data_IF_469668491231
#
_entry.id   IF_469668491231
#
_cell.length_a   1.000
_cell.length_b   1.000
_cell.length_c   1.000
_cell.angle_alpha   90.00
_cell.angle_beta   90.00
_cell.angle_gamma   90.00
#
_symmetry.space_group_name_H-M   'P 1'
#
loop_
_entity.id
_entity.type
_entity.pdbx_description
1 polymer ?
#
# COMPACT_ATOMS: atom_id res chain seq x y z
N UNK A 1 -10.44 -49.56 26.25
CA UNK A 1 -9.02 -49.78 26.70
C UNK A 1 -7.88 -49.53 25.72
N UNK A 2 -6.93 -49.05 25.41
CA UNK A 2 -5.43 -48.47 25.12
C UNK A 2 -5.15 -47.20 24.23
N UNK A 3 -4.34 -46.65 24.60
CA UNK A 3 -4.34 -45.88 24.19
C UNK A 3 -3.13 -45.23 22.74
N UNK A 4 -3.14 -44.96 21.67
CA UNK A 4 -2.31 -44.30 20.70
C UNK A 4 -0.56 -43.45 21.59
N UNK A 5 0.15 -44.46 21.27
CA UNK A 5 1.61 -44.19 21.45
C UNK A 5 2.49 -43.08 20.71
N UNK A 6 3.45 -42.47 21.59
CA UNK A 6 3.70 -41.59 20.50
C UNK A 6 4.73 -41.31 19.45
N UNK A 7 4.90 -40.42 18.75
CA UNK A 7 6.01 -40.67 18.10
C UNK A 7 7.61 -39.38 18.62
N UNK A 8 8.43 -40.15 18.37
CA UNK A 8 9.91 -39.44 18.78
C UNK A 8 10.77 -38.53 18.05
N UNK A 9 11.12 -37.81 18.83
CA UNK A 9 12.58 -37.29 17.92
C UNK A 9 13.14 -36.55 17.07
N UNK A 10 12.69 -35.10 17.16
CA UNK A 10 13.96 -33.88 17.36
C UNK A 10 14.10 -33.40 15.59
N UNK A 11 13.90 -31.83 15.41
CA UNK A 11 14.14 -31.30 14.07
C UNK A 11 15.31 -30.67 14.55
N UNK A 12 16.31 -30.73 13.52
CA UNK A 12 17.45 -29.90 14.04
C UNK A 12 17.72 -28.71 13.04
N UNK A 13 17.62 -27.42 13.25
CA UNK A 13 18.39 -26.43 11.81
C UNK A 13 17.55 -26.01 11.09
N UNK A 14 16.97 -24.79 10.68
CA UNK A 14 17.55 -23.87 10.07
C UNK A 14 16.35 -22.42 9.96
N UNK A 15 17.14 -21.53 10.66
CA UNK A 15 17.56 -20.22 10.27
C UNK A 15 15.95 -19.05 9.97
N UNK A 16 16.13 -17.98 10.62
CA UNK A 16 15.32 -17.06 10.65
C UNK A 16 14.94 -15.90 12.18
N UNK A 17 15.79 -14.96 12.06
CA UNK A 17 15.46 -13.75 12.64
C UNK A 17 14.81 -12.97 13.39
N UNK A 18 15.67 -13.00 14.97
CA UNK A 18 15.20 -11.71 15.36
C UNK A 18 14.20 -11.27 16.37
N UNK A 19 14.22 -10.57 17.82
CA UNK A 19 13.95 -9.94 18.58
C UNK A 19 14.33 -10.71 19.66
N UNK A 20 15.66 -10.79 20.25
CA UNK A 20 15.74 -11.05 21.99
C UNK A 20 14.95 -10.21 22.40
N UNK A 21 14.34 -10.78 23.91
CA UNK A 21 13.61 -10.41 24.90
C UNK A 21 13.72 -10.45 25.90
N UNK A 22 14.04 -9.45 27.05
CA UNK A 22 13.97 -9.83 28.23
C UNK A 22 14.52 -10.86 29.36
N UNK A 23 15.84 -10.14 29.76
CA UNK A 23 16.50 -11.13 30.80
C UNK A 23 15.46 -10.36 32.13
N UNK A 24 15.21 -11.30 32.89
CA UNK A 24 14.55 -11.92 34.01
C UNK A 24 15.03 -12.73 34.69
N UNK A 25 15.48 -13.80 35.77
CA UNK A 25 16.18 -13.06 36.73
C UNK A 25 17.25 -14.13 37.33
N UNK A 26 18.40 -13.94 37.86
CA UNK A 26 19.17 -14.50 38.69
C UNK A 26 20.31 -13.97 39.69
N UNK A 27 19.04 -13.70 40.77
CA UNK A 27 19.72 -12.99 42.23
C UNK A 27 20.05 -14.78 42.84
N UNK A 28 21.75 -14.81 42.48
CA UNK A 28 22.08 -16.13 43.65
C UNK A 28 22.47 -14.68 44.55
N UNK A 29 22.00 -15.18 46.41
CA UNK A 29 22.44 -14.22 47.52
C UNK A 29 23.73 -14.24 47.20
N UNK A 30 24.31 -13.28 47.83
CA UNK A 30 25.79 -12.67 48.35
C UNK A 30 25.86 -13.26 49.65
N UNK A 31 27.44 -14.34 50.13
CA UNK A 31 27.43 -14.51 51.66
C UNK A 31 27.78 -12.90 52.31
N UNK A 32 27.05 -13.63 53.37
CA UNK A 32 27.37 -12.98 54.46
C UNK A 32 28.76 -12.29 55.04
N UNK A 33 28.94 -10.97 54.98
CA UNK A 33 30.29 -10.45 55.33
C UNK A 33 30.15 -9.10 55.27
N UNK A 34 29.43 -8.40 56.18
CA UNK A 34 29.71 -7.88 57.63
C UNK A 34 30.80 -6.92 57.08
N UNK A 35 30.20 -5.56 56.64
CA UNK A 35 30.85 -4.37 57.55
C UNK A 35 29.24 -3.12 57.48
N UNK A 36 29.33 -3.58 58.58
CA UNK A 36 28.28 -2.35 59.42
C UNK A 36 29.71 -1.27 59.43
N UNK A 37 29.91 -0.27 58.96
CA UNK A 37 30.81 0.95 59.43
C UNK A 37 29.68 1.24 60.60
N UNK A 38 30.15 0.69 61.86
CA UNK A 38 30.14 1.55 62.95
C UNK A 38 30.10 2.71 63.10
N UNK A 39 29.37 3.46 62.42
CA UNK A 39 28.94 4.52 63.41
C UNK A 39 28.53 5.12 64.27
N UNK A 40 29.21 5.03 65.44
CA UNK A 40 28.64 5.04 66.90
C UNK A 40 28.58 6.70 66.38
N UNK A 41 27.02 6.81 66.33
CA UNK A 41 26.88 8.39 66.61
C UNK A 41 27.39 8.41 67.61
N UNK A 42 27.82 10.09 68.53
CA UNK A 42 27.87 10.29 69.77
C UNK A 42 26.55 10.44 70.02
N UNK A 43 25.86 9.74 70.56
CA UNK A 43 24.76 10.16 71.88
C UNK A 43 25.26 11.60 72.62
N UNK A 44 24.37 12.29 72.17
CA UNK A 44 24.33 13.47 73.04
C UNK A 44 23.73 12.76 74.42
N UNK A 45 24.26 13.58 75.74
CA UNK A 45 23.67 13.09 76.79
C UNK A 45 21.99 12.88 77.33
N UNK A 46 21.20 13.32 76.10
CA UNK A 46 19.64 13.26 76.11
C UNK A 46 19.09 12.32 74.89
N UNK A 47 19.74 11.17 74.44
CA UNK A 47 19.40 10.20 73.73
C UNK A 47 18.26 9.93 72.64
N UNK A 48 18.61 11.28 71.92
CA UNK A 48 17.91 11.59 70.80
C UNK A 48 18.63 11.19 69.71
N UNK A 49 17.99 10.11 68.39
CA UNK A 49 18.73 10.06 67.00
C UNK A 49 18.53 11.20 66.57
N UNK A 50 20.54 11.39 65.79
CA UNK A 50 20.22 12.64 64.74
C UNK A 50 19.60 12.45 63.79
N UNK A 51 18.46 13.01 63.53
CA UNK A 51 17.52 12.63 62.11
C UNK A 51 18.21 14.04 61.15
N UNK A 52 19.30 15.16 61.78
CA UNK A 52 19.49 15.94 61.15
C UNK A 52 20.32 16.09 59.57
N UNK A 53 20.62 14.50 59.27
CA UNK A 53 21.39 14.42 57.82
C UNK A 53 20.52 13.87 57.23
N UNK A 54 19.51 13.74 57.17
CA UNK A 54 18.37 13.26 55.61
C UNK A 54 18.81 13.74 54.89
N UNK A 55 20.17 13.61 53.81
CA UNK A 55 20.34 14.37 52.80
C UNK A 55 19.23 15.05 51.92
N UNK A 56 19.20 15.94 52.21
CA UNK A 56 17.87 16.81 50.57
C UNK A 56 18.97 15.90 49.17
N UNK A 57 19.57 15.56 48.60
CA UNK A 57 20.25 14.41 47.55
C UNK A 57 19.20 13.20 48.13
N UNK A 58 19.05 12.51 49.15
CA UNK A 58 17.77 11.48 49.26
C UNK A 58 16.70 11.98 48.79
N UNK A 59 16.12 12.77 49.66
CA UNK A 59 14.83 13.49 49.45
C UNK A 59 14.52 13.81 48.14
N UNK A 60 15.29 14.27 47.12
CA UNK A 60 15.52 14.85 45.93
C UNK A 60 15.36 13.60 45.06
N UNK A 61 16.23 12.64 45.77
CA UNK A 61 16.38 11.19 45.06
C UNK A 61 14.85 10.32 44.66
N UNK A 62 14.40 10.50 46.14
CA UNK A 62 12.91 9.39 46.31
C UNK A 62 11.88 10.66 45.05
N UNK A 63 12.08 11.65 44.86
CA UNK A 63 11.02 12.52 44.14
C UNK A 63 11.25 12.43 42.65
N UNK A 64 12.69 12.33 42.59
CA UNK A 64 13.00 12.18 40.97
C UNK A 64 12.79 11.04 40.70
N UNK A 65 12.55 9.80 41.65
CA UNK A 65 12.47 8.27 40.95
C UNK A 65 10.55 8.11 41.23
N UNK A 66 9.90 8.68 41.99
CA UNK A 66 8.74 8.80 41.74
C UNK A 66 8.53 9.80 40.65
N UNK A 67 9.03 10.65 40.31
CA UNK A 67 8.80 11.98 38.77
C UNK A 67 9.34 10.51 37.51
N UNK A 68 10.62 10.04 37.57
CA UNK A 68 10.71 8.71 36.57
C UNK A 68 9.95 7.21 36.12
N UNK A 69 9.06 7.48 37.09
CA UNK A 69 7.98 5.87 37.64
C UNK A 69 6.61 6.84 36.60
N UNK A 70 6.34 7.82 37.12
CA UNK A 70 5.38 8.34 36.16
C UNK A 70 5.25 8.94 35.45
N UNK A 71 6.53 9.29 34.41
CA UNK A 71 6.74 9.74 33.18
C UNK A 71 6.75 8.22 32.29
N UNK A 72 7.43 7.35 33.04
CA UNK A 72 7.18 5.91 32.02
C UNK A 72 5.68 5.62 31.91
N UNK A 73 5.32 5.77 33.27
CA UNK A 73 3.77 5.04 32.96
C UNK A 73 2.73 6.30 31.76
N UNK A 74 3.42 7.59 31.80
CA UNK A 74 2.36 8.32 31.29
C UNK A 74 2.68 8.01 29.94
N UNK A 75 4.34 8.10 29.22
CA UNK A 75 5.13 7.60 27.94
C UNK A 75 4.27 6.42 27.41
N UNK A 76 3.62 5.10 28.48
CA UNK A 76 3.18 4.04 27.74
C UNK A 76 1.96 4.08 27.53
N UNK A 77 1.48 4.92 28.08
CA UNK A 77 -0.33 5.58 28.11
C UNK A 77 -0.67 6.13 27.02
N UNK A 78 0.47 7.22 26.57
CA UNK A 78 0.16 7.84 25.39
C UNK A 78 0.79 7.02 24.12
N UNK A 79 1.74 6.10 24.41
CA UNK A 79 2.19 5.59 23.59
C UNK A 79 0.82 4.61 22.94
N UNK A 80 0.12 4.14 23.64
CA UNK A 80 -0.88 3.39 23.59
C UNK A 80 -2.35 3.73 22.85
N UNK A 81 -2.58 5.17 23.14
CA UNK A 81 -3.66 5.64 22.54
C UNK A 81 -2.89 6.27 21.75
N UNK A 82 -1.60 6.74 20.99
CA UNK A 82 -1.45 7.08 19.35
C UNK A 82 -1.11 5.68 18.36
N UNK A 83 -1.31 4.88 19.31
CA UNK A 83 -0.96 3.08 18.22
C UNK A 83 -2.53 2.95 18.64
N UNK A 84 -3.79 3.62 19.25
CA UNK A 84 -5.07 2.97 18.74
C UNK A 84 -5.63 4.38 17.83
N UNK A 85 -5.27 5.37 18.07
CA UNK A 85 -5.74 6.31 16.98
C UNK A 85 -5.24 5.93 15.49
N UNK A 86 -3.81 5.24 15.81
CA UNK A 86 -3.30 4.89 13.92
C UNK A 86 -3.84 3.67 13.74
N UNK A 87 -3.88 2.79 14.34
CA UNK A 87 -4.86 1.58 13.70
C UNK A 87 -6.46 2.08 13.51
N UNK A 88 -7.18 3.05 14.41
CA UNK A 88 -8.37 3.61 14.25
C UNK A 88 -8.76 4.32 13.08
N UNK A 89 -7.69 5.55 12.52
CA UNK A 89 -7.63 5.63 11.41
C UNK A 89 -7.26 5.23 10.15
N UNK A 90 -5.98 3.72 10.03
CA UNK A 90 -5.85 2.93 9.13
C UNK A 90 -7.36 1.77 8.36
N UNK A 91 -8.10 1.57 9.65
CA UNK A 91 -9.57 1.11 9.90
C UNK A 91 -10.04 1.34 8.91
N UNK A 92 -10.29 2.99 9.11
CA UNK A 92 -11.45 4.13 8.38
C UNK A 92 -10.96 4.23 6.95
N UNK A 93 -9.77 4.21 6.39
CA UNK A 93 -8.97 4.68 5.58
C UNK A 93 -9.04 3.42 4.55
N UNK A 94 -8.89 2.23 5.17
CA UNK A 94 -9.27 1.11 4.86
C UNK A 94 -11.06 0.35 4.17
N UNK A 95 -11.69 1.16 5.22
CA UNK A 95 -13.30 1.16 4.92
C UNK A 95 -13.92 2.17 3.65
N UNK A 96 -13.22 3.08 3.43
CA UNK A 96 -13.32 3.96 2.56
C UNK A 96 -12.86 3.77 1.34
N UNK A 97 -11.65 3.05 0.81
CA UNK A 97 -10.99 2.25 0.35
C UNK A 97 -11.21 1.54 -0.61
N UNK A 98 -12.12 0.64 0.31
CA UNK A 98 -12.98 -0.72 -0.37
C UNK A 98 -14.04 -0.04 -0.70
N UNK A 99 -14.80 1.01 -0.47
CA UNK A 99 -16.21 1.61 -0.92
C UNK A 99 -15.86 1.53 -2.12
N UNK A 100 -15.07 3.10 -2.38
CA UNK A 100 -14.29 2.96 -3.61
C UNK A 100 -13.91 2.28 -4.76
N UNK A 101 -12.79 1.45 -4.06
CA UNK A 101 -13.28 -0.10 -4.72
C UNK A 101 -13.91 -0.32 -5.30
N UNK A 102 -15.03 -0.85 -4.70
CA UNK A 102 -16.70 -1.94 -5.38
C UNK A 102 -17.30 -1.12 -6.38
N UNK A 103 -17.40 0.73 -6.42
CA UNK A 103 -18.12 0.81 -7.82
C UNK A 103 -16.65 0.79 -8.36
N UNK A 104 -15.72 1.46 -8.75
CA UNK A 104 -14.64 0.77 -9.42
C UNK A 104 -14.52 -0.13 -10.19
N UNK A 105 -14.66 -1.21 -9.00
CA UNK A 105 -14.21 -2.94 -9.78
C UNK A 105 -15.43 -3.32 -10.61
N UNK A 106 -16.91 -2.93 -10.43
CA UNK A 106 -17.62 -3.50 -11.39
C UNK A 106 -18.02 -2.40 -12.27
N UNK A 107 -17.29 -1.42 -12.55
CA UNK A 107 -17.07 0.18 -13.75
C UNK A 107 -16.24 -0.99 -14.51
N UNK A 108 -14.76 -0.78 -13.76
CA UNK A 108 -13.54 -1.72 -14.32
C UNK A 108 -13.72 -3.37 -15.22
N UNK A 109 -14.61 -4.32 -14.74
CA UNK A 109 -15.03 -5.30 -14.61
C UNK A 109 -15.89 -5.35 -15.77
N UNK A 110 -16.87 -4.40 -15.87
CA UNK A 110 -17.66 -4.68 -17.33
C UNK A 110 -16.91 -3.99 -18.51
N UNK A 111 -15.90 -2.76 -18.26
CA UNK A 111 -15.40 -2.62 -18.96
C UNK A 111 -14.32 -3.71 -19.48
N UNK A 112 -13.47 -4.22 -18.44
CA UNK A 112 -12.80 -5.77 -18.82
C UNK A 112 -13.08 -6.72 -19.36
N UNK A 113 -14.61 -6.79 -19.47
CA UNK A 113 -15.62 -7.85 -19.88
C UNK A 113 -15.84 -7.46 -21.59
N UNK A 114 -16.04 -6.29 -21.84
CA UNK A 114 -16.43 -6.07 -23.33
C UNK A 114 -15.11 -5.48 -24.21
N UNK A 115 -14.03 -5.10 -23.90
CA UNK A 115 -12.66 -4.94 -23.85
C UNK A 115 -11.91 -6.90 -24.48
N UNK A 116 -12.80 -7.92 -23.63
CA UNK A 116 -11.98 -9.21 -23.51
C UNK A 116 -12.41 -9.45 -24.26
N UNK A 117 -14.02 -9.27 -24.63
CA UNK A 117 -14.50 -10.02 -26.01
C UNK A 117 -14.08 -9.84 -27.29
N UNK A 118 -13.61 -8.14 -27.29
CA UNK A 118 -13.28 -7.36 -28.47
C UNK A 118 -12.25 -8.22 -29.69
N UNK A 119 -11.10 -8.29 -27.74
CA UNK A 119 -9.85 -8.60 -28.06
C UNK A 119 -10.18 -10.38 -28.71
N UNK A 120 -10.38 -10.66 -27.91
CA UNK A 120 -11.10 -12.58 -28.06
C UNK A 120 -11.68 -12.72 -29.60
N UNK A 121 -12.35 -11.51 -29.90
CA UNK A 121 -13.05 -12.14 -31.60
C UNK A 121 -12.51 -11.20 -32.52
N UNK A 122 -11.25 -10.77 -32.26
CA UNK A 122 -10.26 -10.60 -33.03
C UNK A 122 -9.46 -11.40 -33.52
N UNK A 123 -8.54 -12.11 -32.07
CA UNK A 123 -8.01 -13.52 -32.17
C UNK A 123 -8.71 -14.53 -33.24
N UNK A 124 -10.01 -14.37 -32.53
CA UNK A 124 -10.95 -15.73 -33.24
C UNK A 124 -11.01 -15.38 -34.72
N UNK A 125 -11.16 -14.22 -35.03
CA UNK A 125 -11.32 -13.89 -36.64
C UNK A 125 -10.00 -14.37 -37.26
N UNK A 126 -8.93 -13.85 -36.96
CA UNK A 126 -7.68 -14.19 -37.19
C UNK A 126 -7.45 -15.80 -37.74
N UNK A 127 -7.40 -16.13 -36.11
CA UNK A 127 -8.29 -17.77 -36.11
C UNK A 127 -8.76 -18.35 -37.42
N UNK A 128 -9.97 -17.91 -37.72
CA UNK A 128 -10.49 -18.58 -38.70
C UNK A 128 -10.57 -18.19 -39.92
N UNK A 129 -9.65 -17.50 -39.79
CA UNK A 129 -8.98 -17.15 -41.43
C UNK A 129 -8.08 -17.87 -41.85
N UNK A 130 -6.97 -18.08 -40.22
CA UNK A 130 -6.53 -19.03 -40.53
C UNK A 130 -6.84 -20.60 -40.98
N UNK A 131 -7.65 -21.34 -40.29
CA UNK A 131 -7.98 -22.28 -40.57
C UNK A 131 -8.87 -22.44 -42.15
N UNK A 132 -9.39 -21.11 -42.07
CA UNK A 132 -10.14 -21.51 -43.79
C UNK A 132 -8.99 -21.34 -44.97
N UNK A 133 -7.73 -20.77 -44.45
CA UNK A 133 -6.62 -20.63 -45.63
C UNK A 133 -5.78 -22.39 -45.53
N UNK A 134 -6.27 -23.15 -44.39
CA UNK A 134 -5.85 -24.21 -44.63
C UNK A 134 -6.90 -25.44 -45.27
N UNK A 135 -8.00 -24.62 -45.03
CA UNK A 135 -9.90 -25.73 -45.51
C UNK A 135 -9.48 -25.76 -47.06
N UNK A 136 -8.91 -24.14 -47.43
CA UNK A 136 -8.97 -24.12 -49.06
C UNK A 136 -7.71 -24.49 -49.38
N UNK A 137 -6.45 -24.71 -48.83
CA UNK A 137 -5.47 -25.66 -49.51
C UNK A 137 -5.82 -26.93 -49.47
N UNK A 138 -6.33 -27.72 -48.32
CA UNK A 138 -6.75 -28.96 -48.46
C UNK A 138 -7.76 -29.38 -49.63
N UNK A 139 -9.01 -28.53 -49.75
CA UNK A 139 -10.16 -28.36 -50.62
C UNK A 139 -9.48 -28.50 -52.06
N UNK A 140 -8.63 -27.24 -52.40
CA UNK A 140 -8.09 -27.11 -54.05
C UNK A 140 -6.91 -28.26 -54.34
N UNK A 141 -5.91 -29.12 -53.21
CA UNK A 141 -4.86 -29.83 -53.30
C UNK A 141 -5.81 -31.26 -53.76
N UNK A 142 -7.09 -31.38 -53.63
CA UNK A 142 -7.78 -32.73 -54.01
C UNK A 142 -8.87 -32.23 -55.35
N UNK A 143 -8.80 -31.42 -55.80
CA UNK A 143 -9.54 -30.98 -56.98
C UNK A 143 -8.37 -30.51 -58.34
N UNK A 144 -6.72 -30.35 -57.76
CA UNK A 144 -6.19 -29.96 -58.81
C UNK A 144 -5.03 -31.47 -58.79
N UNK A 145 -4.94 -32.69 -57.93
CA UNK A 145 -4.17 -33.67 -57.21
C UNK A 145 -2.98 -33.13 -57.62
N UNK A 146 -2.25 -32.12 -56.88
CA UNK A 146 -1.50 -31.32 -56.64
C UNK A 146 -1.35 -30.12 -56.08
N UNK A 147 -0.57 -29.79 -55.11
CA UNK A 147 -0.52 -29.12 -53.83
C UNK A 147 -0.31 -27.86 -54.22
N UNK A 148 0.76 -27.61 -55.58
CA UNK A 148 1.31 -26.30 -55.67
C UNK A 148 0.64 -25.80 -56.52
N UNK A 149 -0.26 -26.06 -57.18
CA UNK A 149 -1.15 -25.27 -57.71
C UNK A 149 -2.36 -24.38 -56.72
N UNK A 150 -2.80 -25.16 -55.80
CA UNK A 150 -3.70 -25.07 -54.77
C UNK A 150 -2.68 -23.39 -53.73
N UNK A 151 -1.72 -23.57 -53.74
CA UNK A 151 -1.13 -22.54 -52.96
C UNK A 151 -1.00 -21.62 -53.55
N UNK A 152 -0.73 -21.28 -54.92
CA UNK A 152 -1.05 -20.52 -55.99
C UNK A 152 -2.09 -19.48 -55.70
N UNK A 153 -3.18 -20.23 -56.08
CA UNK A 153 -4.93 -19.57 -55.98
C UNK A 153 -4.55 -18.90 -54.72
N UNK A 154 -4.81 -19.51 -53.79
CA UNK A 154 -5.03 -19.12 -52.39
C UNK A 154 -3.95 -17.83 -51.86
N UNK A 155 -2.66 -17.86 -52.47
CA UNK A 155 -1.63 -16.50 -52.45
C UNK A 155 -2.19 -15.62 -53.56
N UNK A 156 -2.69 -15.97 -54.30
CA UNK A 156 -3.65 -14.88 -55.54
C UNK A 156 -4.91 -14.17 -54.69
N UNK A 157 -5.67 -14.98 -54.25
CA UNK A 157 -6.95 -14.75 -52.98
C UNK A 157 -6.66 -13.38 -52.09
N UNK A 158 -5.46 -13.91 -51.60
CA UNK A 158 -4.49 -13.30 -50.32
C UNK A 158 -4.38 -11.90 -51.23
N UNK A 159 -3.30 -11.72 -52.14
CA UNK A 159 -2.80 -10.63 -52.72
C UNK A 159 -3.55 -9.65 -53.09
N UNK A 160 -4.77 -9.60 -53.34
CA UNK A 160 -6.28 -9.29 -53.34
C UNK A 160 -6.72 -8.37 -52.38
N UNK A 161 -6.55 -9.54 -51.21
CA UNK A 161 -7.22 -9.05 -49.78
C UNK A 161 -6.15 -8.04 -48.94
N UNK A 162 -4.96 -8.10 -49.12
CA UNK A 162 -3.96 -7.24 -48.71
C UNK A 162 -3.67 -6.07 -49.82
N UNK A 163 -4.33 -5.95 -51.01
CA UNK A 163 -3.84 -5.08 -51.71
C UNK A 163 -5.03 -3.73 -51.46
N UNK A 164 -6.44 -4.93 -51.20
CA UNK A 164 -7.97 -4.04 -50.65
C UNK A 164 -7.22 -2.89 -49.43
N UNK A 165 -6.80 -3.79 -48.00
CA UNK A 165 -6.42 -3.15 -47.16
C UNK A 165 -5.11 -2.48 -47.02
N UNK A 166 -4.70 -2.84 -47.72
CA UNK A 166 -3.55 -1.80 -48.00
C UNK A 166 -4.17 -0.08 -48.63
N UNK A 167 -4.90 0.04 -49.60
CA UNK A 167 -5.49 1.06 -50.11
C UNK A 167 -6.32 1.82 -49.26
N UNK A 168 -7.18 1.22 -48.60
CA UNK A 168 -8.31 1.37 -47.60
C UNK A 168 -7.44 2.21 -46.47
N UNK A 169 -6.44 1.17 -45.94
CA UNK A 169 -5.15 2.08 -44.65
C UNK A 169 -4.98 3.20 -45.21
N UNK A 170 -4.05 2.96 -46.20
CA UNK A 170 -3.49 4.32 -46.99
C UNK A 170 -4.38 5.20 -46.70
N UNK A 171 -5.84 5.33 -47.20
CA UNK A 171 -6.74 6.35 -47.66
C UNK A 171 -7.03 7.10 -45.84
N UNK A 172 -6.66 5.68 -45.15
CA UNK A 172 -7.32 6.83 -43.72
C UNK A 172 -6.43 7.20 -42.80
N UNK A 173 -5.37 6.58 -43.18
CA UNK A 173 -3.96 7.48 -42.56
C UNK A 173 -3.86 9.18 -43.06
N UNK A 174 -4.16 9.37 -44.85
CA UNK A 174 -3.97 10.48 -45.20
C UNK A 174 -5.12 11.40 -44.62
N UNK A 175 -5.83 10.97 -44.23
CA UNK A 175 -7.41 11.50 -43.47
C UNK A 175 -6.69 12.02 -41.80
N UNK A 176 -5.68 11.28 -41.31
CA UNK A 176 -5.21 11.94 -39.78
C UNK A 176 -4.19 12.93 -40.00
N UNK A 177 -4.89 13.95 -39.89
CA UNK A 177 -3.96 15.61 -39.97
C UNK A 177 -3.19 15.36 -38.64
N UNK A 178 -1.75 15.46 -38.89
CA UNK A 178 -0.84 15.12 -37.97
C UNK A 178 -0.50 16.48 -36.93
N UNK A 179 -1.19 17.66 -37.44
CA UNK A 179 -1.47 18.91 -36.69
C UNK A 179 -2.12 18.69 -35.64
N UNK A 180 -3.21 17.58 -34.90
CA UNK A 180 -3.78 17.74 -33.77
C UNK A 180 -3.47 16.66 -32.86
N UNK A 181 -2.37 16.21 -32.72
CA UNK A 181 -1.56 15.55 -31.69
C UNK A 181 -0.28 16.48 -30.99
N UNK A 182 0.11 16.99 -31.71
CA UNK A 182 0.81 17.95 -30.90
C UNK A 182 -0.02 19.53 -30.59
N UNK A 183 -0.32 19.03 -30.68
CA UNK A 183 -1.68 20.45 -29.76
C UNK A 183 -2.34 19.52 -28.21
N UNK A 184 -1.69 18.97 -27.80
CA UNK A 184 -1.80 18.98 -26.33
C UNK A 184 -2.02 20.69 -25.67
N UNK A 185 -3.45 20.55 -26.22
CA UNK A 185 -3.62 22.54 -25.29
C UNK A 185 -3.41 23.32 -24.65
N UNK A 186 -1.99 23.45 -25.15
CA UNK A 186 -0.95 25.00 -24.13
C UNK A 186 -2.17 26.03 -24.14
N UNK A 187 -2.50 26.09 -25.08
CA UNK A 187 -4.05 27.21 -25.08
C UNK A 187 -4.69 27.15 -23.45
N UNK A 188 -4.97 25.71 -23.52
CA UNK A 188 -5.70 25.48 -22.33
C UNK A 188 -5.41 26.18 -20.74
N UNK A 189 -3.57 25.77 -21.19
CA UNK A 189 -2.95 26.29 -19.72
C UNK A 189 -2.48 27.31 -19.72
N UNK A 190 -2.73 28.58 -20.67
CA UNK A 190 -2.82 29.74 -21.07
C UNK A 190 -3.61 30.81 -20.54
N UNK A 191 -5.11 29.89 -20.60
CA UNK A 191 -6.19 30.04 -20.21
C UNK A 191 -6.86 30.18 -18.77
N UNK A 192 -5.55 29.27 -17.88
CA UNK A 192 -5.09 29.40 -16.52
C UNK A 192 -5.27 30.70 -15.73
N UNK A 193 -4.61 31.54 -15.87
CA UNK A 193 -3.78 33.10 -15.63
C UNK A 193 -5.17 34.23 -15.87
N UNK A 194 -5.50 34.75 -14.44
CA UNK A 194 -6.76 34.56 -13.81
C UNK A 194 -7.67 36.03 -13.88
N UNK A 195 -8.62 36.06 -13.45
CA UNK A 195 -8.98 37.65 -12.48
C UNK A 195 -9.42 37.09 -11.07
N UNK A 196 -8.89 37.81 -9.99
CA UNK A 196 -9.71 38.01 -8.73
C UNK A 196 -10.48 38.72 -8.63
N UNK A 197 -11.17 39.09 -9.46
CA UNK A 197 -12.67 39.95 -9.12
C UNK A 197 -13.88 39.54 -8.96
N UNK A 198 -13.75 38.66 -7.98
CA UNK A 198 -14.85 38.11 -7.24
C UNK A 198 -14.96 37.90 -5.65
N UNK A 199 -13.86 38.48 -5.44
CA UNK A 199 -13.55 38.40 -3.88
C UNK A 199 -14.38 40.11 -3.63
N UNK A 200 -14.25 40.99 -4.25
CA UNK A 200 -14.94 42.31 -3.74
C UNK A 200 -16.48 41.99 -3.69
N UNK A 201 -16.87 41.84 -4.89
CA UNK A 201 -18.99 41.62 -4.79
C UNK A 201 -18.74 40.86 -3.36
N UNK A 202 -18.04 39.59 -2.83
CA UNK A 202 -18.69 38.67 -1.65
C UNK A 202 -17.86 39.32 -0.37
N UNK A 203 -17.21 40.86 -0.53
CA UNK A 203 -17.03 41.39 1.14
C UNK A 203 -18.45 42.82 0.65
N UNK A 204 -19.28 43.08 -0.40
CA UNK A 204 -20.06 43.61 -0.31
C UNK A 204 -21.13 43.31 0.05
N UNK A 205 -21.19 41.95 0.35
CA UNK A 205 -22.94 40.85 0.38
C UNK A 205 -22.99 40.57 1.94
N UNK A 206 -22.36 41.14 2.83
CA UNK A 206 -22.26 41.04 4.07
C UNK A 206 -22.94 41.97 4.58
N UNK A 207 -24.17 42.87 4.64
CA UNK A 207 -24.79 43.47 5.51
C UNK A 207 -25.52 42.95 7.31
N UNK A 208 -24.25 43.34 7.97
CA UNK A 208 -25.01 43.38 9.64
C UNK A 208 -23.93 42.81 10.05
N UNK A 209 -22.97 42.26 10.14
CA UNK A 209 -21.77 42.11 11.03
C UNK A 209 -21.20 43.14 11.93
N UNK A 210 -21.48 44.36 12.62
CA UNK A 210 -21.13 45.04 13.19
C UNK A 210 -22.26 46.11 14.21
N UNK A 211 -22.58 45.52 14.98
CA UNK A 211 -23.51 46.59 15.68
C UNK A 211 -23.14 46.43 17.69
N UNK A 212 -22.70 47.25 18.13
CA UNK A 212 -21.97 47.71 19.62
C UNK A 212 -23.25 47.33 20.19
N UNK A 213 -23.21 46.15 20.64
CA UNK A 213 -24.35 46.82 22.40
C UNK A 213 -23.74 45.77 23.58
#
# INVERSE_FOLDING_TARGET
MTQPSAPGAQPYGQLGTGYAQSGATGYAAPPASEHYDNTAQPMTDEGHPEVENTSVGTLLGEVSKDLSTLMRQELELAKAELRQEANQATAIAKEEANKASGIAKEEAAKAGKGAGMLGGAAFAGVMLVLFLSLAAMWALAYWFDNLAWATLVVAVVWGIVAAVLAAMGRKKLKQVDPKRVTQVDLSRFKSINPKPEQTVDTLQQVPGALKPH
#
